data_IF_922817028701
#
_entry.id   IF_922817028701
#
_cell.length_a   1.000
_cell.length_b   1.000
_cell.length_c   1.000
_cell.angle_alpha   90.00
_cell.angle_beta   90.00
_cell.angle_gamma   90.00
#
_symmetry.space_group_name_H-M   'P 1'
#
loop_
_entity.id
_entity.type
_entity.pdbx_description
1 polymer ?
#
# COMPACT_ATOMS: atom_id res chain seq x y z
N UNK A 1 8.35 -1.88 24.80
CA UNK A 1 7.29 -1.98 24.47
C UNK A 1 6.80 -3.74 25.06
N UNK A 2 5.42 -3.82 25.90
CA UNK A 2 5.16 -5.21 26.41
C UNK A 2 4.10 -5.56 25.21
N UNK A 3 5.04 -7.31 25.18
CA UNK A 3 4.18 -8.02 24.39
C UNK A 3 2.74 -7.79 23.60
N UNK A 4 1.41 -7.37 24.88
CA UNK A 4 0.26 -6.77 24.08
C UNK A 4 0.45 -5.75 23.50
N UNK A 5 0.89 -4.40 23.87
CA UNK A 5 0.60 -3.24 22.89
C UNK A 5 1.53 -3.38 21.68
N UNK A 6 2.50 -4.56 21.08
CA UNK A 6 2.29 -4.29 20.22
C UNK A 6 1.59 -5.33 19.24
N UNK A 7 0.46 -6.62 19.63
CA UNK A 7 -0.40 -6.95 19.64
C UNK A 7 -1.21 -5.73 19.27
N UNK A 8 -1.88 -5.54 20.13
CA UNK A 8 -2.99 -4.38 19.98
C UNK A 8 -2.68 -3.59 18.86
N UNK A 9 -1.63 -2.87 18.75
CA UNK A 9 -0.82 -2.33 17.21
C UNK A 9 -1.32 -2.75 16.35
N UNK A 10 -1.05 -3.88 15.61
CA UNK A 10 -0.94 -5.24 14.86
C UNK A 10 -2.72 -5.43 14.39
N UNK A 11 -3.69 -5.61 15.45
CA UNK A 11 -4.62 -5.76 15.63
C UNK A 11 -5.70 -4.29 15.46
N UNK A 12 -5.41 -3.57 15.50
CA UNK A 12 -5.41 -1.87 15.11
C UNK A 12 -5.53 -1.58 13.84
N UNK A 13 -4.21 -2.16 13.21
CA UNK A 13 -3.88 -1.73 11.95
C UNK A 13 -4.76 -2.68 11.15
N UNK A 14 -5.21 -4.20 11.27
CA UNK A 14 -6.08 -4.93 10.63
C UNK A 14 -7.31 -4.25 10.57
N UNK A 15 -7.74 -3.53 11.75
CA UNK A 15 -9.36 -3.31 11.71
C UNK A 15 -9.39 -1.73 10.71
N UNK A 16 -8.20 -0.86 10.87
CA UNK A 16 -8.23 -0.42 9.80
C UNK A 16 -8.36 -0.55 8.24
N UNK A 17 -7.47 -0.95 7.93
CA UNK A 17 -7.57 -1.86 6.85
C UNK A 17 -9.11 -2.46 6.28
N UNK A 18 -9.87 -3.54 6.97
CA UNK A 18 -10.93 -3.98 6.67
C UNK A 18 -11.68 -2.46 6.45
N UNK A 19 -11.67 -1.46 7.95
CA UNK A 19 -12.88 -0.06 7.58
C UNK A 19 -12.13 0.37 6.32
N UNK A 20 -11.08 0.54 5.86
CA UNK A 20 -10.89 1.80 4.43
C UNK A 20 -11.64 1.12 3.43
N UNK A 21 -11.44 -0.64 3.51
CA UNK A 21 -11.98 -1.58 1.92
C UNK A 21 -13.25 -1.23 2.16
N UNK A 22 -13.81 -1.59 2.95
CA UNK A 22 -15.58 -1.30 3.22
C UNK A 22 -15.98 -0.09 2.94
N UNK A 23 -15.31 1.09 3.10
CA UNK A 23 -15.92 2.32 2.77
C UNK A 23 -15.28 2.35 1.69
N UNK A 24 -14.40 1.83 0.90
CA UNK A 24 -14.00 1.53 -0.95
C UNK A 24 -14.98 0.95 -1.34
N UNK A 25 -15.89 -0.25 -0.83
CA UNK A 25 -16.34 -0.86 -1.78
C UNK A 25 -17.81 -0.18 -1.80
N UNK A 26 -18.10 0.77 -0.64
CA UNK A 26 -19.60 1.50 -0.38
C UNK A 26 -19.69 2.52 -1.18
N UNK A 27 -18.20 3.26 -1.40
CA UNK A 27 -18.32 4.53 -2.51
C UNK A 27 -18.39 4.23 -3.91
N UNK A 28 -17.52 3.07 -3.92
CA UNK A 28 -17.79 2.28 -5.49
C UNK A 28 -19.12 1.97 -5.96
N UNK A 29 -20.33 1.09 -5.05
CA UNK A 29 -21.38 1.05 -5.32
C UNK A 29 -22.00 2.11 -5.30
N UNK A 30 -22.04 2.93 -4.55
CA UNK A 30 -22.80 4.54 -4.69
C UNK A 30 -22.46 4.79 -6.95
N UNK A 31 -21.32 5.38 -6.58
CA UNK A 31 -20.54 6.00 -7.80
C UNK A 31 -20.87 5.21 -8.97
N UNK A 32 -20.65 3.87 -9.18
CA UNK A 32 -21.68 2.99 -10.09
C UNK A 32 -23.09 3.11 -10.21
N UNK A 33 -23.97 3.21 -9.25
CA UNK A 33 -24.93 3.53 -9.77
C UNK A 33 -25.30 4.91 -10.09
N UNK A 34 -24.93 5.88 -9.55
CA UNK A 34 -24.93 7.14 -10.15
C UNK A 34 -24.23 7.46 -11.68
N UNK A 35 -23.34 6.89 -12.49
CA UNK A 35 -23.11 6.44 -13.23
C UNK A 35 -23.83 5.70 -14.59
N UNK A 36 -24.70 4.62 -14.06
CA UNK A 36 -25.83 3.93 -14.62
C UNK A 36 -26.86 4.82 -14.81
N UNK A 37 -27.28 5.25 -13.86
CA UNK A 37 -28.34 6.65 -13.28
C UNK A 37 -28.19 7.78 -14.95
N UNK A 38 -26.89 7.99 -14.99
CA UNK A 38 -26.92 9.26 -15.45
C UNK A 38 -26.73 8.75 -17.27
N UNK A 39 -26.12 7.78 -17.54
CA UNK A 39 -26.37 6.71 -18.95
C UNK A 39 -27.91 6.21 -18.92
N UNK A 40 -28.47 6.13 -18.44
CA UNK A 40 -29.88 5.58 -18.80
C UNK A 40 -30.78 6.91 -18.75
N UNK A 41 -30.36 8.06 -18.35
CA UNK A 41 -31.08 9.04 -18.21
C UNK A 41 -30.35 9.73 -20.23
N UNK A 42 -29.45 9.80 -20.17
CA UNK A 42 -28.95 10.23 -21.50
C UNK A 42 -28.92 9.20 -22.90
N UNK A 43 -28.98 8.03 -22.27
CA UNK A 43 -30.46 7.02 -23.43
C UNK A 43 -31.59 6.99 -23.16
N UNK A 44 -32.36 7.71 -23.02
CA UNK A 44 -34.05 7.73 -22.82
C UNK A 44 -34.09 9.48 -23.08
N UNK A 45 -33.07 10.52 -23.34
CA UNK A 45 -32.98 11.36 -24.14
C UNK A 45 -32.61 11.60 -25.36
N UNK A 46 -31.63 10.72 -25.33
CA UNK A 46 -31.25 10.33 -26.88
C UNK A 46 -31.98 9.51 -27.93
N UNK A 47 -32.84 8.52 -27.40
CA UNK A 47 -33.82 7.55 -27.90
C UNK A 47 -35.45 8.65 -28.32
N UNK A 48 -36.13 9.29 -27.20
CA UNK A 48 -36.81 10.66 -27.34
C UNK A 48 -36.70 10.99 -28.65
N UNK A 49 -35.22 12.05 -28.49
CA UNK A 49 -35.07 12.90 -29.75
C UNK A 49 -34.95 12.09 -30.87
N UNK A 50 -34.44 10.90 -30.78
CA UNK A 50 -34.91 10.13 -32.37
C UNK A 50 -36.18 9.57 -32.44
N UNK A 51 -36.99 9.67 -31.85
CA UNK A 51 -38.34 9.65 -31.97
C UNK A 51 -39.17 10.96 -32.29
N UNK A 52 -38.67 11.94 -31.86
CA UNK A 52 -38.68 13.21 -32.71
C UNK A 52 -38.36 13.65 -34.29
N UNK A 53 -37.27 12.77 -33.92
CA UNK A 53 -36.70 13.15 -35.66
C UNK A 53 -37.40 12.45 -36.52
N UNK A 54 -38.39 10.98 -36.22
CA UNK A 54 -38.72 10.00 -37.04
C UNK A 54 -40.12 10.90 -36.95
N UNK A 55 -41.28 11.23 -36.25
CA UNK A 55 -42.79 12.14 -36.11
C UNK A 55 -42.21 13.12 -37.23
N UNK A 56 -41.31 13.94 -36.94
CA UNK A 56 -40.69 15.62 -37.74
C UNK A 56 -40.84 14.93 -39.52
N UNK A 57 -39.93 13.45 -39.70
CA UNK A 57 -39.98 12.97 -40.88
C UNK A 57 -41.26 12.85 -41.77
N UNK A 58 -41.82 11.59 -40.61
CA UNK A 58 -43.38 11.51 -40.89
C UNK A 58 -44.53 12.37 -40.91
N UNK A 59 -44.50 13.62 -40.62
CA UNK A 59 -45.52 14.27 -40.39
C UNK A 59 -46.40 13.63 -39.06
N UNK A 60 -46.25 13.66 -38.33
CA UNK A 60 -47.13 12.59 -37.00
C UNK A 60 -47.09 13.83 -36.23
N UNK A 61 -48.46 13.75 -35.44
CA UNK A 61 -48.94 14.63 -34.00
C UNK A 61 -48.32 14.25 -33.24
N UNK A 62 -47.30 14.50 -32.80
CA UNK A 62 -46.73 13.90 -31.15
C UNK A 62 -47.80 13.45 -29.66
N UNK A 63 -48.31 12.39 -29.14
CA UNK A 63 -49.14 12.24 -28.19
C UNK A 63 -48.48 12.79 -27.09
N UNK A 64 -47.35 12.70 -26.62
CA UNK A 64 -46.41 13.38 -25.12
C UNK A 64 -46.99 11.97 -24.53
N UNK A 65 -46.55 11.24 -24.89
CA UNK A 65 -46.90 9.56 -23.74
C UNK A 65 -44.79 9.36 -24.58
N UNK A 66 -43.93 8.99 -23.14
CA UNK A 66 -42.75 8.44 -23.27
C UNK A 66 -42.73 7.48 -24.13
N UNK A 67 -41.83 6.98 -24.75
CA UNK A 67 -42.03 6.00 -26.38
C UNK A 67 -41.07 4.89 -25.96
N UNK A 68 -40.53 5.74 -24.69
CA UNK A 68 -38.92 4.87 -24.61
C UNK A 68 -39.49 3.95 -23.09
N UNK A 69 -39.30 2.46 -23.41
CA UNK A 69 -39.21 1.58 -22.25
C UNK A 69 -38.61 0.92 -22.34
N UNK A 70 -37.47 0.77 -21.21
CA UNK A 70 -36.44 0.14 -20.79
C UNK A 70 -36.51 -1.01 -19.61
N UNK A 71 -36.14 -2.12 -20.41
CA UNK A 71 -36.76 -3.41 -20.31
C UNK A 71 -35.92 -4.30 -19.87
N UNK A 72 -34.13 -3.95 -19.77
CA UNK A 72 -33.62 -4.78 -18.74
C UNK A 72 -32.37 -3.19 -18.52
N UNK A 73 -31.34 -3.84 -17.94
CA UNK A 73 -29.80 -2.59 -17.77
C UNK A 73 -29.23 -2.44 -19.07
N UNK A 74 -29.67 -3.16 -19.94
CA UNK A 74 -28.59 -3.27 -21.23
C UNK A 74 -29.32 -3.32 -22.56
N UNK A 75 -31.03 -3.40 -22.54
CA UNK A 75 -32.10 -3.30 -23.74
C UNK A 75 -33.24 -2.33 -23.29
N UNK A 76 -33.52 -1.97 -24.40
CA UNK A 76 -34.23 -0.60 -24.53
C UNK A 76 -35.83 -0.78 -25.65
N UNK A 77 -36.55 -0.51 -25.52
CA UNK A 77 -37.61 -0.55 -26.34
C UNK A 77 -37.94 0.38 -26.79
N UNK A 78 -38.16 1.05 -28.07
CA UNK A 78 -39.15 2.23 -28.35
C UNK A 78 -40.09 2.22 -29.24
N UNK A 79 -41.09 2.48 -28.90
CA UNK A 79 -42.47 2.47 -30.05
C UNK A 79 -42.39 3.48 -30.72
N UNK A 80 -42.70 4.03 -31.94
CA UNK A 80 -42.39 4.54 -33.24
C UNK A 80 -44.18 4.53 -33.44
N UNK A 81 -45.61 3.40 -33.27
CA UNK A 81 -46.57 3.53 -33.59
C UNK A 81 -46.55 3.76 -35.45
N UNK A 82 -45.64 3.64 -36.08
CA UNK A 82 -45.67 3.60 -37.95
C UNK A 82 -43.94 3.19 -38.20
N UNK A 83 -44.25 3.12 -39.63
CA UNK A 83 -43.46 2.38 -40.62
C UNK A 83 -41.87 3.31 -39.96
N UNK A 84 -40.87 2.27 -39.65
CA UNK A 84 -39.20 2.81 -39.88
C UNK A 84 -38.51 2.02 -40.50
N UNK A 85 -37.88 2.86 -41.60
CA UNK A 85 -36.98 2.87 -42.46
C UNK A 85 -35.69 3.19 -41.21
N UNK A 86 -35.02 2.00 -41.95
CA UNK A 86 -33.77 1.23 -41.42
C UNK A 86 -32.41 1.99 -41.13
N UNK A 87 -32.12 2.35 -42.86
CA UNK A 87 -30.60 3.69 -42.75
C UNK A 87 -31.31 4.66 -41.78
N UNK A 88 -32.49 5.56 -41.98
CA UNK A 88 -33.03 6.49 -41.60
C UNK A 88 -32.85 6.28 -39.86
N UNK A 89 -33.23 5.47 -39.26
CA UNK A 89 -32.99 4.85 -37.87
C UNK A 89 -31.80 5.34 -37.74
N UNK A 90 -30.48 4.43 -38.37
CA UNK A 90 -28.87 3.98 -38.13
C UNK A 90 -28.70 5.67 -37.91
N UNK A 91 -28.82 6.18 -39.09
CA UNK A 91 -28.25 7.51 -38.78
C UNK A 91 -28.69 8.59 -37.68
N UNK A 92 -30.28 8.50 -37.71
CA UNK A 92 -30.69 9.12 -36.35
C UNK A 92 -29.58 8.69 -35.17
N UNK A 93 -29.83 7.62 -35.00
CA UNK A 93 -29.38 6.61 -33.60
C UNK A 93 -27.91 7.17 -33.75
N UNK A 94 -27.19 7.20 -34.75
CA UNK A 94 -25.78 7.64 -34.69
C UNK A 94 -25.27 8.79 -34.24
N UNK A 95 -25.72 9.71 -34.80
CA UNK A 95 -26.18 11.31 -34.78
C UNK A 95 -26.40 11.74 -33.45
N UNK A 96 -27.32 11.07 -32.76
CA UNK A 96 -27.70 11.09 -31.56
C UNK A 96 -27.16 10.89 -30.24
N UNK A 97 -26.23 10.22 -30.05
CA UNK A 97 -25.46 9.02 -29.33
C UNK A 97 -24.25 9.84 -29.10
N UNK A 98 -23.67 10.42 -30.67
CA UNK A 98 -22.83 11.08 -30.57
C UNK A 98 -22.99 12.66 -30.14
N UNK A 99 -24.12 13.18 -30.21
CA UNK A 99 -24.34 14.59 -29.51
C UNK A 99 -24.81 14.77 -28.21
N UNK A 100 -25.34 13.23 -27.39
CA UNK A 100 -24.88 13.21 -26.16
C UNK A 100 -23.84 12.61 -25.26
N UNK A 101 -22.51 12.55 -26.37
CA UNK A 101 -21.31 11.74 -25.98
C UNK A 101 -21.62 10.45 -25.38
N UNK A 102 -22.28 9.78 -26.05
CA UNK A 102 -22.41 8.25 -25.79
C UNK A 102 -21.42 7.90 -26.34
N UNK A 103 -20.62 6.87 -25.84
CA UNK A 103 -19.25 6.29 -27.06
C UNK A 103 -19.40 4.87 -26.35
N UNK A 104 -20.62 4.50 -27.18
CA UNK A 104 -21.53 2.64 -26.46
C UNK A 104 -21.32 2.04 -27.95
N UNK A 105 -21.15 1.57 -28.19
CA UNK A 105 -21.11 0.33 -29.21
C UNK A 105 -22.44 -0.17 -29.03
N UNK A 106 -23.47 -0.42 -29.98
CA UNK A 106 -24.99 -0.79 -29.58
C UNK A 106 -25.49 -1.32 -31.04
N UNK A 107 -26.38 -2.56 -30.78
CA UNK A 107 -26.50 -3.33 -31.44
C UNK A 107 -28.50 -2.91 -31.73
N UNK A 108 -29.34 -2.90 -32.97
CA UNK A 108 -30.41 -2.13 -32.55
C UNK A 108 -31.39 -2.91 -33.84
N UNK A 109 -32.41 -3.64 -33.82
CA UNK A 109 -33.72 -4.20 -34.25
C UNK A 109 -34.76 -3.24 -34.55
N UNK A 110 -35.09 -4.27 -35.60
CA UNK A 110 -36.92 -2.91 -36.19
C UNK A 110 -37.63 -4.43 -35.86
N UNK A 111 -38.66 -4.17 -35.05
CA UNK A 111 -39.43 -5.40 -35.28
C UNK A 111 -40.80 -5.54 -36.10
N UNK A 112 -41.03 -6.61 -37.27
CA UNK A 112 -42.28 -6.56 -37.49
C UNK A 112 -43.34 -7.40 -38.12
N UNK A 113 -44.26 -6.68 -37.22
CA UNK A 113 -45.67 -7.55 -37.08
C UNK A 113 -46.14 -8.15 -38.23
N UNK A 114 -45.91 -8.60 -39.43
CA UNK A 114 -46.37 -9.59 -39.84
C UNK A 114 -45.47 -10.94 -40.31
N UNK A 115 -43.94 -10.36 -40.09
CA UNK A 115 -43.26 -12.02 -39.81
C UNK A 115 -42.88 -12.46 -37.92
N UNK A 116 -43.19 -11.69 -37.59
CA UNK A 116 -43.29 -11.72 -35.64
C UNK A 116 -41.91 -11.97 -35.38
N UNK A 117 -40.85 -11.39 -36.05
CA UNK A 117 -39.57 -11.79 -35.96
C UNK A 117 -39.10 -10.26 -35.86
N UNK A 118 -37.79 -9.77 -35.57
CA UNK A 118 -36.81 -8.72 -35.51
C UNK A 118 -36.14 -8.90 -36.89
N UNK A 119 -36.71 -8.35 -37.93
CA UNK A 119 -36.19 -8.24 -39.52
C UNK A 119 -35.02 -7.75 -39.81
N UNK A 120 -34.97 -6.57 -39.17
CA UNK A 120 -33.50 -5.84 -39.44
C UNK A 120 -32.69 -5.26 -38.36
N UNK A 121 -31.70 -6.13 -38.11
CA UNK A 121 -30.39 -5.47 -36.78
C UNK A 121 -28.82 -4.74 -37.68
N UNK A 122 -28.17 -4.27 -37.20
CA UNK A 122 -27.12 -4.04 -36.81
C UNK A 122 -26.21 -3.36 -36.37
N UNK A 123 -24.68 -4.10 -36.49
CA UNK A 123 -24.47 -3.99 -34.88
C UNK A 123 -23.40 -2.53 -35.18
N UNK A 124 -23.41 -1.30 -34.46
CA UNK A 124 -22.86 0.32 -34.60
C UNK A 124 -21.65 0.09 -33.81
N UNK A 125 -20.92 0.34 -34.47
CA UNK A 125 -19.17 0.80 -33.85
C UNK A 125 -19.19 1.82 -33.24
N UNK A 126 -19.27 2.77 -32.30
CA UNK A 126 -19.37 3.99 -31.86
C UNK A 126 -18.02 3.88 -30.53
N UNK A 127 -17.41 3.15 -30.52
CA UNK A 127 -16.24 2.64 -29.63
C UNK A 127 -15.04 2.13 -30.64
N UNK A 128 -13.91 2.49 -30.90
CA UNK A 128 -12.89 1.95 -31.26
C UNK A 128 -12.79 0.78 -31.54
N UNK A 129 -13.40 -0.27 -30.85
CA UNK A 129 -12.89 -2.02 -30.64
C UNK A 129 -13.84 -2.46 -32.15
N UNK A 130 -13.50 -3.35 -33.06
CA UNK A 130 -13.56 -3.69 -34.22
C UNK A 130 -14.77 -5.04 -33.77
N UNK A 131 -14.54 -5.45 -32.29
CA UNK A 131 -15.36 -7.00 -32.27
C UNK A 131 -16.68 -7.04 -31.82
N UNK A 132 -17.30 -7.54 -33.07
CA UNK A 132 -18.92 -7.63 -33.34
C UNK A 132 -19.03 -8.80 -32.03
N UNK A 133 -20.05 -8.80 -31.43
CA UNK A 133 -20.24 -9.68 -30.72
C UNK A 133 -21.10 -10.16 -31.25
N UNK A 134 -21.39 -11.86 -31.19
CA UNK A 134 -22.22 -12.67 -31.76
C UNK A 134 -23.34 -12.68 -31.98
N UNK A 135 -24.18 -12.50 -32.86
CA UNK A 135 -25.68 -12.14 -33.49
C UNK A 135 -26.48 -12.62 -32.26
N UNK A 136 -27.54 -11.53 -31.34
CA UNK A 136 -27.99 -11.37 -30.26
C UNK A 136 -29.55 -11.81 -30.70
N UNK A 137 -30.01 -12.71 -30.59
CA UNK A 137 -31.56 -12.81 -30.67
C UNK A 137 -32.54 -11.62 -29.48
N UNK A 138 -32.70 -10.58 -30.39
CA UNK A 138 -33.47 -9.41 -29.20
C UNK A 138 -34.74 -10.07 -28.40
N UNK A 139 -35.31 -10.03 -27.47
CA UNK A 139 -36.38 -10.54 -26.90
C UNK A 139 -37.63 -9.83 -27.47
N UNK A 140 -38.48 -10.47 -27.97
CA UNK A 140 -39.98 -9.73 -28.47
C UNK A 140 -40.81 -8.94 -27.05
N UNK A 141 -40.86 -7.94 -27.41
CA UNK A 141 -41.67 -7.18 -26.68
C UNK A 141 -43.53 -6.94 -27.01
N UNK A 142 -44.73 -7.54 -26.64
CA UNK A 142 -45.79 -7.84 -26.75
C UNK A 142 -46.61 -7.13 -26.59
N UNK A 143 -46.57 -5.54 -26.41
CA UNK A 143 -47.44 -5.05 -26.41
C UNK A 143 -47.19 -3.81 -27.25
N UNK A 144 -46.26 -3.78 -28.28
CA UNK A 144 -46.13 -2.88 -29.70
C UNK A 144 -46.26 -3.32 -31.30
N UNK A 145 -47.04 -2.73 -31.86
CA UNK A 145 -46.89 -3.17 -33.01
C UNK A 145 -46.15 -2.47 -33.90
N UNK A 146 -45.48 -1.53 -34.09
CA UNK A 146 -44.36 -0.54 -34.52
C UNK A 146 -42.87 -0.30 -33.67
N UNK A 147 -41.95 -1.08 -33.14
CA UNK A 147 -41.37 -0.65 -32.48
C UNK A 147 -40.08 -1.38 -32.92
N UNK A 148 -38.85 -0.58 -32.45
CA UNK A 148 -37.58 -0.77 -32.16
C UNK A 148 -36.40 -1.17 -30.85
N UNK A 149 -35.86 -2.38 -30.54
CA UNK A 149 -35.11 -2.45 -30.08
C UNK A 149 -34.02 -1.96 -29.80
N UNK A 150 -32.64 -1.61 -28.82
CA UNK A 150 -31.46 -1.66 -29.02
C UNK A 150 -30.77 -1.84 -27.65
N UNK A 151 -29.76 -2.78 -27.28
CA UNK A 151 -29.04 -3.59 -26.80
C UNK A 151 -27.53 -3.33 -26.75
N UNK A 152 -27.02 -2.83 -25.69
CA UNK A 152 -25.74 -2.47 -25.17
C UNK A 152 -24.83 -3.24 -24.81
N UNK A 153 -24.18 -4.21 -25.42
CA UNK A 153 -22.78 -5.38 -25.05
C UNK A 153 -22.03 -4.89 -23.90
N UNK A 154 -21.84 -3.37 -24.19
CA UNK A 154 -19.97 -2.98 -23.12
C UNK A 154 -20.70 -2.08 -22.71
N UNK A 155 -21.98 -2.05 -22.09
CA UNK A 155 -22.78 -0.84 -21.18
C UNK A 155 -21.74 -0.99 -19.82
N UNK A 156 -21.44 -2.18 -18.99
CA UNK A 156 -20.72 -2.30 -17.62
C UNK A 156 -19.64 -1.66 -17.61
N UNK A 157 -18.54 -2.22 -18.90
CA UNK A 157 -17.33 -2.04 -19.31
C UNK A 157 -16.90 -0.49 -19.24
N UNK A 158 -18.03 0.21 -20.11
CA UNK A 158 -18.08 1.70 -20.32
C UNK A 158 -18.18 2.41 -18.79
N UNK A 159 -19.26 1.69 -18.27
CA UNK A 159 -19.78 2.48 -16.81
C UNK A 159 -18.13 2.53 -15.98
N UNK A 160 -17.61 0.92 -15.83
CA UNK A 160 -16.57 1.00 -15.03
C UNK A 160 -14.95 1.81 -15.63
N UNK A 161 -15.21 1.89 -16.70
CA UNK A 161 -13.92 3.13 -17.49
C UNK A 161 -14.02 4.62 -17.11
N UNK A 162 -15.27 4.76 -16.69
CA UNK A 162 -15.81 6.21 -16.09
C UNK A 162 -15.60 6.60 -14.82
N UNK A 163 -15.57 5.31 -14.18
CA UNK A 163 -15.37 5.28 -12.19
C UNK A 163 -13.82 6.05 -12.21
N UNK A 164 -13.47 6.83 -12.48
CA UNK A 164 -11.99 7.30 -12.30
C UNK A 164 -11.57 7.28 -10.55
N UNK A 165 -12.42 7.67 -9.98
CA UNK A 165 -12.32 7.63 -8.59
C UNK A 165 -11.85 6.39 -7.78
N UNK A 166 -11.82 4.98 -8.83
CA UNK A 166 -11.52 4.28 -7.89
C UNK A 166 -9.95 3.97 -7.55
N UNK A 167 -9.18 4.78 -8.55
CA UNK A 167 -7.64 4.71 -8.66
C UNK A 167 -7.11 5.87 -7.61
N UNK A 168 -8.04 6.72 -7.68
CA UNK A 168 -7.30 7.76 -6.06
C UNK A 168 -7.73 6.52 -4.73
N UNK A 169 -8.64 6.40 -4.47
CA UNK A 169 -9.42 5.70 -3.26
C UNK A 169 -7.67 3.92 -2.99
N UNK A 170 -7.71 3.73 -4.05
CA UNK A 170 -6.80 2.42 -4.35
C UNK A 170 -5.14 3.18 -4.14
N UNK A 171 -4.97 4.40 -4.51
CA UNK A 171 -3.75 4.54 -4.02
C UNK A 171 -3.71 4.67 -2.29
N UNK A 172 -4.90 5.68 -1.69
CA UNK A 172 -4.85 5.78 -0.60
C UNK A 172 -4.34 4.32 0.57
N UNK A 173 -5.23 3.43 -0.06
CA UNK A 173 -5.06 2.04 0.49
C UNK A 173 -3.77 1.68 0.56
N UNK A 174 -3.04 1.51 -0.67
CA UNK A 174 -1.57 1.09 -0.78
C UNK A 174 -1.06 2.06 0.44
N UNK A 175 -0.94 3.40 0.53
CA UNK A 175 -0.31 4.51 0.86
C UNK A 175 -0.21 3.76 2.64
N UNK A 176 -1.45 3.73 2.91
CA UNK A 176 -1.80 3.23 4.82
C UNK A 176 -0.98 1.64 4.69
N UNK A 177 -1.35 0.77 3.53
CA UNK A 177 -0.95 -0.31 4.24
C UNK A 177 1.04 -0.21 4.52
N UNK A 178 1.84 0.50 3.34
CA UNK A 178 2.98 1.03 3.56
C UNK A 178 3.13 1.88 4.93
N UNK A 179 2.70 2.47 5.25
CA UNK A 179 2.80 3.82 6.37
C UNK A 179 2.85 2.61 7.49
N UNK A 180 2.26 1.71 7.66
CA UNK A 180 1.45 0.66 8.97
C UNK A 180 2.86 -0.14 8.64
N UNK A 181 3.47 -0.76 7.36
CA UNK A 181 4.68 -1.99 7.38
C UNK A 181 5.36 -1.29 8.13
N UNK A 182 5.81 0.42 7.25
CA UNK A 182 7.28 1.04 7.96
C UNK A 182 6.94 1.23 9.37
N UNK A 183 5.84 1.45 10.00
CA UNK A 183 6.15 1.86 11.26
C UNK A 183 6.08 0.57 11.89
N UNK A 184 5.48 -0.67 11.94
CA UNK A 184 6.02 -2.20 12.43
C UNK A 184 7.69 -2.48 12.25
N UNK A 185 8.38 -2.00 11.10
CA UNK A 185 9.49 -1.51 11.17
C UNK A 185 10.77 -1.29 12.22
N UNK A 186 9.77 0.07 12.31
CA UNK A 186 10.38 0.97 13.30
C UNK A 186 9.79 0.67 14.57
N UNK A 187 9.19 0.70 14.84
CA UNK A 187 8.46 -0.71 16.29
C UNK A 187 10.07 -2.02 16.62
N UNK A 188 9.76 -2.65 15.69
CA UNK A 188 10.72 -3.88 15.90
C UNK A 188 12.36 -3.38 16.27
N UNK A 189 13.03 -2.50 15.49
CA UNK A 189 13.81 -1.81 15.66
C UNK A 189 14.38 -1.18 16.56
N UNK A 190 13.15 -0.29 17.39
CA UNK A 190 13.13 0.16 18.61
C UNK A 190 13.21 -0.60 19.51
N UNK A 191 12.75 -2.02 19.56
CA UNK A 191 12.67 -3.17 20.81
C UNK A 191 13.68 -3.75 20.87
N UNK A 192 14.18 -4.11 19.59
CA UNK A 192 15.65 -4.78 19.65
C UNK A 192 16.82 -3.70 20.55
N UNK A 193 16.76 -2.64 19.91
CA UNK A 193 17.85 -1.28 20.93
C UNK A 193 17.63 -1.74 22.63
N UNK A 194 15.91 -1.60 22.49
CA UNK A 194 15.91 -1.22 24.14
C UNK A 194 16.22 -2.72 24.58
N UNK A 195 16.33 -3.67 24.20
CA UNK A 195 16.71 -5.13 24.49
C UNK A 195 18.34 -5.12 24.58
N UNK A 196 18.87 -4.61 23.81
CA UNK A 196 20.19 -4.71 23.43
C UNK A 196 21.19 -3.52 24.50
N UNK A 197 20.39 -2.40 25.32
CA UNK A 197 20.80 -1.79 26.30
C UNK A 197 20.65 -2.52 27.39
N UNK A 198 19.52 -2.28 27.60
CA UNK A 198 19.07 -3.58 28.84
C UNK A 198 20.08 -4.68 29.10
N UNK A 199 20.41 -5.46 27.86
CA UNK A 199 21.49 -6.23 28.18
C UNK A 199 22.34 -6.07 28.86
N UNK A 200 23.44 -4.58 27.95
CA UNK A 200 24.46 -4.20 28.33
C UNK A 200 24.48 -3.76 29.38
N UNK A 201 23.68 -2.85 30.17
CA UNK A 201 23.47 -2.48 31.91
C UNK A 201 23.46 -3.42 32.72
N UNK A 202 22.67 -5.19 32.06
CA UNK A 202 22.59 -5.83 33.15
C UNK A 202 23.99 -6.71 33.44
N UNK A 203 24.56 -6.73 32.12
CA UNK A 203 26.01 -7.41 32.23
C UNK A 203 26.85 -6.43 32.81
N UNK A 204 27.07 -5.05 32.81
CA UNK A 204 27.84 -4.21 33.53
C UNK A 204 28.00 -3.95 34.79
N UNK A 205 26.73 -4.06 35.64
CA UNK A 205 26.20 -4.52 36.96
C UNK A 205 26.38 -5.44 37.23
N UNK A 206 26.79 -6.30 36.67
CA UNK A 206 27.05 -8.11 37.27
C UNK A 206 29.19 -8.38 36.81
N UNK A 207 29.45 -7.05 36.23
CA UNK A 207 31.00 -7.29 36.12
C UNK A 207 31.56 -6.19 36.66
N UNK A 208 30.39 -5.46 37.51
CA UNK A 208 31.09 -4.62 38.28
C UNK A 208 31.00 -4.63 39.66
N UNK A 209 29.71 -5.74 39.94
CA UNK A 209 28.88 -6.49 41.33
C UNK A 209 30.51 -6.85 42.17
N UNK A 210 31.17 -7.77 41.41
CA UNK A 210 31.96 -8.68 41.76
C UNK A 210 33.28 -8.45 41.93
N UNK A 211 33.94 -7.81 41.50
CA UNK A 211 35.15 -6.84 42.13
C UNK A 211 34.97 -6.10 43.04
N UNK A 212 33.71 -5.29 42.93
CA UNK A 212 33.07 -4.20 44.16
C UNK A 212 33.11 -4.99 45.51
N UNK A 213 32.24 -6.59 45.62
CA UNK A 213 32.19 -7.18 46.67
C UNK A 213 33.85 -7.56 46.96
N UNK A 214 34.61 -8.12 45.97
CA UNK A 214 35.78 -8.76 46.69
C UNK A 214 36.56 -7.53 46.99
N UNK A 215 36.82 -5.71 46.98
CA UNK A 215 37.00 -4.97 47.51
C UNK A 215 36.97 -4.62 48.89
N UNK A 216 35.35 -5.02 48.89
CA UNK A 216 34.51 -4.93 50.48
C UNK A 216 34.83 -5.64 51.32
N UNK A 217 34.73 -6.88 50.91
CA UNK A 217 35.15 -7.91 51.70
C UNK A 217 36.80 -8.03 52.25
N UNK A 218 37.37 -7.61 51.61
CA UNK A 218 38.60 -7.27 51.61
C UNK A 218 39.28 -6.35 52.48
N UNK A 219 38.52 -4.94 52.33
CA UNK A 219 38.39 -4.23 53.35
C UNK A 219 38.02 -4.19 54.73
N UNK A 220 37.17 -4.93 54.95
CA UNK A 220 36.26 -5.63 56.14
C UNK A 220 37.25 -6.48 57.05
N UNK A 221 38.36 -7.29 56.06
CA UNK A 221 39.00 -7.99 56.38
C UNK A 221 40.62 -7.34 57.47
N UNK A 222 40.44 -6.49 56.33
CA UNK A 222 41.56 -5.24 57.13
C UNK A 222 40.97 -4.03 58.26
N UNK A 223 40.11 -4.17 58.43
CA UNK A 223 39.47 -3.63 59.32
C UNK A 223 39.56 -4.07 60.83
N UNK A 224 39.36 -5.53 60.70
CA UNK A 224 39.34 -6.10 62.19
C UNK A 224 40.83 -5.76 62.83
N UNK A 225 40.65 -5.81 64.06
CA UNK A 225 41.38 -5.65 64.99
C UNK A 225 42.89 -6.73 64.82
N UNK A 226 42.58 -7.70 64.76
CA UNK A 226 43.72 -8.88 64.63
C UNK A 226 44.08 -8.87 63.75
N UNK A 227 44.33 -8.49 62.72
CA UNK A 227 44.84 -8.36 61.05
C UNK A 227 46.12 -7.58 61.46
N UNK A 228 46.28 -6.96 62.44
CA UNK A 228 47.60 -5.95 62.64
C UNK A 228 49.00 -6.45 63.11
N UNK A 229 48.28 -7.64 63.66
CA UNK A 229 49.15 -9.20 64.01
C UNK A 229 50.17 -9.71 63.29
N UNK A 230 49.58 -9.14 61.48
CA UNK A 230 49.79 -10.24 60.45
C UNK A 230 50.45 -9.71 59.46
N UNK A 231 51.29 -8.79 58.65
CA UNK A 231 51.87 -8.33 57.73
C UNK A 231 51.56 -8.67 56.72
N UNK A 232 52.25 -10.00 56.31
CA UNK A 232 52.11 -10.86 55.19
C UNK A 232 50.39 -10.30 54.90
N UNK A 233 49.68 -10.80 55.27
CA UNK A 233 47.84 -11.00 55.13
C UNK A 233 47.31 -9.27 54.56
N UNK A 234 48.45 -8.28 55.56
CA UNK A 234 47.45 -7.43 55.22
C UNK A 234 48.08 -6.53 53.66
N UNK A 235 49.51 -7.05 53.24
CA UNK A 235 49.95 -6.88 52.09
C UNK A 235 49.02 -7.91 50.92
N UNK A 236 48.69 -9.09 50.96
CA UNK A 236 47.93 -9.49 50.41
C UNK A 236 46.40 -9.07 50.25
N UNK A 237 45.77 -8.56 51.39
CA UNK A 237 44.69 -8.05 50.82
C UNK A 237 44.50 -6.75 49.89
N UNK A 238 45.67 -6.04 50.66
CA UNK A 238 46.25 -4.54 49.64
C UNK A 238 46.19 -4.64 48.24
N UNK A 239 46.97 -5.92 47.96
CA UNK A 239 47.10 -6.36 46.54
C UNK A 239 46.02 -6.62 45.58
N UNK A 240 45.00 -7.56 46.51
CA UNK A 240 43.82 -7.96 46.28
C UNK A 240 43.00 -6.68 45.59
N UNK A 241 42.69 -5.66 46.69
CA UNK A 241 42.27 -4.74 46.70
C UNK A 241 42.72 -3.68 45.48
N UNK A 242 44.34 -3.47 45.10
CA UNK A 242 44.79 -3.00 43.80
C UNK A 242 44.34 -3.55 42.54
N UNK A 243 44.21 -4.80 42.37
CA UNK A 243 44.41 -5.89 41.11
C UNK A 243 42.38 -5.35 41.01
N UNK A 244 41.70 -5.61 41.87
CA UNK A 244 40.36 -5.26 41.70
C UNK A 244 40.48 -3.76 41.53
N UNK A 245 40.64 -2.44 42.08
CA UNK A 245 40.29 -1.82 41.47
C UNK A 245 40.82 -1.17 40.00
N UNK A 246 41.97 -1.70 39.37
CA UNK A 246 42.26 -1.56 37.92
C UNK A 246 41.59 -2.52 37.04
N UNK A 247 40.86 -3.22 37.50
CA UNK A 247 40.09 -4.11 36.42
C UNK A 247 38.77 -3.35 36.27
N UNK A 248 38.21 -2.93 37.62
CA UNK A 248 36.90 -2.08 37.58
C UNK A 248 37.41 -0.58 36.98
N UNK A 249 38.94 0.21 36.74
CA UNK A 249 38.95 0.96 35.73
C UNK A 249 39.07 0.44 34.50
N UNK A 250 39.63 -0.38 34.14
CA UNK A 250 40.04 -0.80 32.87
C UNK A 250 38.19 -1.08 32.24
N UNK A 251 37.33 -1.81 32.85
CA UNK A 251 35.72 -2.09 32.48
C UNK A 251 35.65 -0.35 32.49
N UNK A 252 35.52 0.67 32.77
CA UNK A 252 35.14 1.66 33.16
C UNK A 252 35.49 2.49 31.45
N UNK A 253 36.90 2.08 31.21
CA UNK A 253 37.57 2.64 29.61
C UNK A 253 36.94 1.97 28.91
N UNK A 254 36.72 0.81 28.58
CA UNK A 254 35.81 0.06 27.96
C UNK A 254 34.54 0.82 27.57
N UNK A 255 33.96 1.21 28.61
CA UNK A 255 32.49 2.28 28.20
C UNK A 255 32.91 3.54 27.91
N UNK A 256 33.68 3.84 28.42
CA UNK A 256 34.21 5.27 27.55
C UNK A 256 34.95 5.04 26.05
N UNK A 257 35.72 4.18 25.89
CA UNK A 257 36.01 4.63 24.75
C UNK A 257 34.75 3.92 23.19
N UNK A 258 33.65 3.30 23.76
CA UNK A 258 33.02 2.68 23.30
C UNK A 258 31.76 3.71 22.80
N UNK A 259 31.86 4.82 23.98
CA UNK A 259 31.10 6.50 23.68
C UNK A 259 31.38 7.55 22.43
N UNK A 260 33.40 7.55 23.24
CA UNK A 260 34.04 7.85 21.96
C UNK A 260 33.66 7.46 20.57
N UNK A 261 33.73 5.94 20.23
CA UNK A 261 33.44 5.49 19.35
C UNK A 261 32.22 5.81 18.49
N UNK A 262 31.41 5.75 19.07
CA UNK A 262 29.74 6.38 18.61
C UNK A 262 29.63 7.99 18.38
N UNK A 263 30.57 8.61 18.73
CA UNK A 263 30.95 9.96 18.18
C UNK A 263 31.87 10.22 17.37
N UNK A 264 32.57 9.37 17.27
CA UNK A 264 34.15 9.71 15.53
C UNK A 264 32.66 10.12 14.39
N UNK A 265 31.81 10.61 14.38
CA UNK A 265 31.52 11.45 13.31
C UNK A 265 32.35 12.04 11.85
N UNK A 266 34.00 12.31 11.94
CA UNK A 266 34.27 12.75 11.63
C UNK A 266 35.89 11.76 11.88
N UNK A 267 35.90 10.99 10.88
CA UNK A 267 36.85 10.26 10.68
C UNK A 267 38.01 11.30 9.84
N UNK A 268 38.94 12.01 10.49
CA UNK A 268 39.95 12.56 9.48
C UNK A 268 40.90 11.34 8.90
N UNK A 269 40.98 11.47 7.28
CA UNK A 269 41.65 10.72 6.67
C UNK A 269 42.31 11.29 5.81
N UNK A 270 44.08 10.60 6.31
CA UNK A 270 45.06 11.18 5.60
C UNK A 270 45.96 10.00 5.03
N UNK A 271 46.86 11.01 4.15
CA UNK A 271 47.64 9.70 3.37
C UNK A 271 48.55 9.65 3.64
N UNK A 272 48.84 8.33 4.64
CA UNK A 272 50.04 7.80 5.49
C UNK A 272 50.93 7.01 4.45
N UNK A 273 52.23 7.02 4.22
CA UNK A 273 53.36 5.93 4.16
C UNK A 273 53.04 4.74 5.07
N UNK A 274 52.28 3.50 4.73
CA UNK A 274 51.98 2.31 5.74
C UNK A 274 53.74 1.88 5.92
N UNK A 275 54.32 1.62 5.26
CA UNK A 275 55.85 0.94 5.26
C UNK A 275 56.31 1.79 6.60
N UNK A 276 56.40 2.85 6.27
CA UNK A 276 57.30 4.19 7.55
C UNK A 276 56.32 3.95 8.79
N UNK A 277 55.14 3.84 8.60
CA UNK A 277 54.34 3.84 10.31
C UNK A 277 54.04 2.26 10.41
N UNK A 278 54.03 1.47 9.73
CA UNK A 278 54.63 0.20 10.12
C UNK A 278 55.89 -0.29 10.95
N UNK A 279 57.08 0.50 10.31
CA UNK A 279 58.05 0.55 10.71
C UNK A 279 58.50 0.73 12.09
N UNK A 280 57.90 2.49 12.24
CA UNK A 280 57.75 2.57 13.54
C UNK A 280 57.05 2.45 14.71
N UNK A 281 56.04 1.57 14.36
CA UNK A 281 55.39 0.68 15.48
C UNK A 281 55.73 -0.81 16.06
N UNK A 282 56.64 -0.97 14.91
CA UNK A 282 58.06 -1.88 14.87
C UNK A 282 58.53 -1.71 15.94
N UNK A 283 59.57 -0.47 16.21
CA UNK A 283 60.32 0.23 16.67
C UNK A 283 60.02 0.20 18.25
N UNK A 284 59.08 0.46 18.57
CA UNK A 284 58.26 0.48 19.81
C UNK A 284 58.04 -0.04 20.64
N UNK A 285 57.29 -1.60 19.81
CA UNK A 285 56.81 -2.84 19.82
C UNK A 285 58.06 -3.83 20.13
N UNK A 286 59.54 -3.77 19.45
CA UNK A 286 60.74 -4.46 19.92
C UNK A 286 61.11 -4.14 21.11
N UNK A 287 60.80 -3.15 21.99
CA UNK A 287 61.34 -3.01 22.93
C UNK A 287 60.26 -3.92 24.14
N UNK A 288 59.02 -4.33 23.88
CA UNK A 288 58.25 -5.05 24.95
C UNK A 288 58.82 -6.52 24.36
N UNK A 289 58.78 -7.04 22.79
CA UNK A 289 59.02 -8.21 22.26
C UNK A 289 60.69 -8.44 23.07
N UNK A 290 61.66 -8.02 23.00
CA UNK A 290 62.75 -8.32 24.01
C UNK A 290 62.76 -8.68 25.43
N UNK A 291 61.52 -8.11 25.80
CA UNK A 291 61.45 -8.22 27.32
C UNK A 291 60.38 -9.85 27.38
N UNK A 292 60.60 -10.21 26.30
CA UNK A 292 59.78 -11.42 26.47
C UNK A 292 60.51 -12.75 25.41
N UNK A 293 61.66 -12.79 25.25
CA UNK A 293 62.31 -13.35 23.85
C UNK A 293 61.38 -13.75 22.49
N UNK A 294 60.83 -12.46 22.22
CA UNK A 294 60.41 -12.68 20.76
C UNK A 294 61.07 -11.91 19.68
N UNK A 295 60.93 -12.22 18.44
CA UNK A 295 61.49 -11.70 17.63
C UNK A 295 60.52 -10.55 16.57
N UNK A 296 60.55 -9.67 15.94
CA UNK A 296 59.37 -9.07 15.13
C UNK A 296 60.70 -8.54 13.60
N UNK A 297 60.46 -8.24 13.09
CA UNK A 297 61.20 -8.35 11.71
C UNK A 297 59.95 -7.11 10.90
N UNK A 298 59.88 -6.34 10.07
CA UNK A 298 59.49 -5.57 9.30
C UNK A 298 59.84 -5.89 7.35
#
# INVERSE_FOLDING_TARGET
>A
MRKPAMRFVIFLGVISIIGIIALQVYFFQITFNNEERKLDQKIQVALWEVVEQIYALNQINYSGINPVVQVSSDYFVVNVNDFIDADVLEHYLVKTFEKQNIQLDFEYGIYDCQAEQMLYGNYVNLGQKENKPTKIELPKHEEFIYYFGIYFPWRKQYILGNINSIYILSGILVFVVLFLGYALVVILQQKRFSELQKDVVNNLTHEFKTPLSSIVLSTDVLSENEISKEPDRIKMYAAIIKTQANALLGHIEKVLGMSELENIGKLNKEIINLHEYLAQITEQEIWRTNNKNGNISV
#
